data_IF_929700391961
#
_entry.id   IF_929700391961
#
_cell.length_a   1.000
_cell.length_b   1.000
_cell.length_c   1.000
_cell.angle_alpha   90.00
_cell.angle_beta   90.00
_cell.angle_gamma   90.00
#
_symmetry.space_group_name_H-M   'P 1'
#
loop_
_entity.id
_entity.type
_entity.pdbx_description
1 polymer ?
#
# COMPACT_ATOMS: atom_id res chain seq x y z
N UNK A 1 15.88 7.47 -10.48
CA UNK A 1 14.87 8.17 -9.81
C UNK A 1 13.75 7.30 -9.67
N UNK A 2 13.25 7.20 -9.17
CA UNK A 2 12.13 6.45 -8.67
C UNK A 2 10.59 7.23 -9.23
N UNK A 3 9.74 6.69 -10.15
CA UNK A 3 8.41 7.03 -10.82
C UNK A 3 7.57 6.70 -9.83
N UNK A 4 6.82 7.74 -9.46
CA UNK A 4 5.70 6.68 -9.16
C UNK A 4 4.00 7.09 -9.56
N UNK A 5 3.39 5.82 -9.99
CA UNK A 5 2.42 6.37 -10.57
C UNK A 5 1.28 5.33 -10.34
N UNK A 6 -0.09 5.28 -10.94
CA UNK A 6 -1.72 4.88 -10.71
C UNK A 6 -1.13 3.24 -11.37
N UNK A 7 -1.30 2.49 -10.55
CA UNK A 7 -1.64 1.15 -10.86
C UNK A 7 -2.44 0.78 -12.19
N UNK A 8 -2.36 0.33 -13.16
CA UNK A 8 -3.27 -0.35 -14.22
C UNK A 8 -3.77 -1.53 -14.38
N UNK A 9 -4.49 -2.17 -15.21
CA UNK A 9 -4.47 -3.94 -15.28
C UNK A 9 -3.96 -3.88 -15.33
N UNK A 10 -3.10 -3.91 -16.57
CA UNK A 10 -1.77 -4.60 -16.99
C UNK A 10 -0.84 -4.70 -16.07
N UNK A 11 -0.80 -4.24 -15.23
CA UNK A 11 0.04 -4.13 -13.86
C UNK A 11 0.18 -5.33 -13.34
N UNK A 12 -0.73 -6.20 -13.44
CA UNK A 12 -1.05 -7.36 -12.42
C UNK A 12 -0.04 -8.17 -12.12
N UNK A 13 0.31 -8.25 -13.35
CA UNK A 13 1.63 -9.54 -12.95
C UNK A 13 2.50 -9.50 -12.23
N UNK A 14 3.32 -7.90 -12.36
CA UNK A 14 4.23 -7.32 -11.50
C UNK A 14 3.46 -7.13 -10.20
N UNK A 15 2.20 -6.75 -9.87
CA UNK A 15 1.59 -6.23 -8.46
C UNK A 15 1.52 -8.02 -7.55
N UNK A 16 1.16 -8.57 -8.44
CA UNK A 16 0.79 -9.81 -7.64
C UNK A 16 2.21 -10.90 -7.53
N UNK A 17 3.51 -10.42 -8.24
CA UNK A 17 4.98 -10.60 -7.83
C UNK A 17 5.39 -9.94 -6.13
N UNK A 18 4.91 -8.85 -6.39
CA UNK A 18 5.33 -7.85 -4.99
C UNK A 18 4.60 -8.51 -3.88
N UNK A 19 3.74 -8.64 -4.20
CA UNK A 19 2.69 -9.39 -3.10
C UNK A 19 2.86 -11.00 -2.33
N UNK A 20 2.94 -11.22 -3.84
CA UNK A 20 3.77 -12.76 -2.95
C UNK A 20 5.60 -12.66 -2.39
N UNK A 21 6.29 -11.53 -2.63
CA UNK A 21 7.53 -11.00 -1.78
C UNK A 21 7.17 -10.50 -0.30
N UNK A 22 5.71 -9.79 -0.45
CA UNK A 22 5.12 -8.99 0.95
C UNK A 22 5.48 -10.23 2.21
N UNK A 23 4.97 -11.48 1.36
CA UNK A 23 4.26 -12.62 1.88
C UNK A 23 3.16 -12.86 2.87
N UNK A 24 2.04 -12.12 3.01
CA UNK A 24 1.43 -11.52 3.92
C UNK A 24 0.18 -11.33 3.37
N UNK A 25 -1.09 -11.82 3.81
CA UNK A 25 -0.99 -13.14 4.00
C UNK A 25 -1.14 -14.22 2.73
N UNK A 26 -0.26 -15.16 2.87
CA UNK A 26 0.21 -15.83 1.97
C UNK A 26 -0.95 -16.15 0.63
N UNK A 27 -0.74 -15.07 -0.74
CA UNK A 27 -0.90 -15.02 -2.00
C UNK A 27 -1.23 -16.66 -2.72
N UNK A 28 -2.34 -17.27 -1.64
CA UNK A 28 -2.62 -18.37 -2.32
C UNK A 28 -3.81 -19.15 -3.55
N UNK A 29 -4.41 -18.09 -4.10
CA UNK A 29 -5.18 -17.71 -5.26
C UNK A 29 -5.22 -16.71 -5.58
N UNK A 30 -4.29 -16.93 -7.14
CA UNK A 30 -3.82 -16.08 -7.99
C UNK A 30 -5.76 -15.44 -8.68
N UNK A 31 -6.44 -16.26 -8.62
CA UNK A 31 -7.61 -15.56 -9.42
C UNK A 31 -8.12 -14.69 -8.19
N UNK A 32 -8.50 -14.89 -7.33
CA UNK A 32 -9.03 -14.21 -6.07
C UNK A 32 -8.24 -12.61 -6.15
N UNK A 33 -7.01 -12.78 -6.20
CA UNK A 33 -6.43 -11.55 -5.94
C UNK A 33 -6.52 -10.52 -7.22
N UNK A 34 -6.50 -11.56 -8.27
CA UNK A 34 -6.80 -10.94 -9.93
C UNK A 34 -8.27 -10.32 -9.57
N UNK A 35 -9.37 -10.87 -9.12
CA UNK A 35 -10.81 -10.32 -8.81
C UNK A 35 -11.14 -8.96 -8.43
N UNK A 36 -10.15 -9.11 -7.19
CA UNK A 36 -10.05 -7.63 -6.55
C UNK A 36 -9.21 -6.76 -7.29
N UNK A 37 -8.47 -7.37 -7.42
CA UNK A 37 -7.31 -5.95 -8.34
C UNK A 37 -8.34 -5.32 -9.18
N UNK A 38 -8.95 -6.37 -10.12
CA UNK A 38 -9.71 -5.70 -11.00
C UNK A 38 -10.89 -5.29 -10.79
N UNK A 39 -11.35 -4.98 -9.50
CA UNK A 39 -12.53 -4.32 -8.84
C UNK A 39 -11.87 -3.39 -7.88
N UNK A 40 -11.00 -3.19 -7.64
CA UNK A 40 -10.41 -2.05 -7.65
C UNK A 40 -9.85 -0.92 -8.39
N UNK A 41 -9.73 -1.39 -9.46
CA UNK A 41 -9.20 -0.78 -10.60
C UNK A 41 -10.40 -0.04 -11.23
N UNK A 42 -11.74 -0.08 -10.87
CA UNK A 42 -12.93 0.19 -11.36
C UNK A 42 -13.61 1.37 -10.49
N UNK A 43 -12.44 0.95 -8.74
CA UNK A 43 -13.64 1.63 -7.52
C UNK A 43 -12.76 2.89 -7.44
N UNK A 44 -13.89 4.04 -7.30
CA UNK A 44 -13.04 5.57 -7.31
C UNK A 44 -12.99 5.85 -5.53
N UNK A 45 -12.60 4.73 -4.65
CA UNK A 45 -12.46 4.74 -3.71
C UNK A 45 -11.19 4.24 -3.08
N UNK A 46 -10.08 3.72 -4.34
CA UNK A 46 -9.18 3.00 -4.67
C UNK A 46 -8.11 3.88 -5.32
N UNK A 47 -7.16 3.79 -4.88
CA UNK A 47 -5.79 4.51 -5.98
C UNK A 47 -4.41 3.78 -5.64
N UNK A 48 -4.35 2.75 -5.98
CA UNK A 48 -3.61 1.85 -5.88
C UNK A 48 -1.84 1.99 -6.44
N UNK A 49 -0.78 2.58 -5.97
CA UNK A 49 0.48 2.80 -6.36
C UNK A 49 1.85 2.16 -7.01
N UNK A 50 2.26 2.53 -7.86
CA UNK A 50 3.28 1.70 -8.72
C UNK A 50 4.95 2.49 -8.44
N UNK A 51 5.82 2.02 -8.67
CA UNK A 51 7.12 2.78 -8.01
C UNK A 51 7.83 1.96 -9.65
N UNK A 52 8.41 2.82 -10.47
CA UNK A 52 9.41 2.57 -11.34
C UNK A 52 10.52 2.70 -11.23
N UNK A 53 11.41 1.98 -11.64
CA UNK A 53 12.95 2.39 -11.87
C UNK A 53 13.10 3.31 -13.17
N UNK A 54 14.49 3.39 -13.35
CA UNK A 54 15.04 4.30 -14.20
C UNK A 54 14.79 3.36 -15.38
N UNK A 55 15.01 2.02 -15.70
CA UNK A 55 14.40 1.16 -16.75
C UNK A 55 12.94 1.35 -16.61
N UNK A 56 12.30 1.35 -16.02
CA UNK A 56 10.78 1.47 -15.93
C UNK A 56 10.60 -0.08 -15.90
N UNK A 57 11.46 -1.01 -14.88
CA UNK A 57 11.05 -1.86 -14.18
C UNK A 57 9.96 -1.62 -13.07
N UNK A 58 9.22 -2.18 -12.31
CA UNK A 58 8.02 -2.04 -11.08
C UNK A 58 9.34 -2.95 -9.96
N UNK A 59 9.29 -1.80 -9.17
CA UNK A 59 9.90 -2.29 -7.74
C UNK A 59 9.23 -1.76 -6.48
N UNK A 60 8.56 -1.29 -6.73
CA UNK A 60 7.62 -1.33 -5.37
C UNK A 60 6.09 -0.92 -5.50
N UNK A 61 5.41 -1.38 -4.36
CA UNK A 61 3.52 -1.40 -4.65
C UNK A 61 2.65 -0.73 -3.41
N UNK A 62 1.79 0.16 -3.35
CA UNK A 62 1.20 0.67 -2.27
C UNK A 62 0.15 0.50 -2.92
N UNK A 63 -0.35 -0.08 -1.62
CA UNK A 63 -1.92 -0.43 -1.88
C UNK A 63 -2.96 0.99 -1.28
N UNK A 64 -3.92 1.47 -1.53
CA UNK A 64 -4.44 2.86 -1.35
C UNK A 64 -6.00 2.52 -1.47
N UNK A 65 -6.52 2.41 0.12
CA UNK A 65 -8.34 2.81 -0.21
C UNK A 65 -8.54 4.14 0.75
N UNK A 66 -9.31 4.84 0.58
CA UNK A 66 -10.44 5.78 1.03
C UNK A 66 -11.82 5.55 1.66
N UNK A 67 -11.55 5.12 2.48
CA UNK A 67 -13.27 4.44 3.65
C UNK A 67 -13.62 5.17 4.44
N UNK A 68 -15.02 5.92 3.84
CA UNK A 68 -15.84 6.74 4.93
C UNK A 68 -16.21 6.13 5.94
N UNK A 69 -16.15 6.65 7.23
CA UNK A 69 -16.57 5.45 9.08
C UNK A 69 -17.37 7.09 9.78
N UNK A 70 -18.39 6.46 9.94
CA UNK A 70 -19.83 6.62 10.90
C UNK A 70 -19.48 7.57 11.31
N UNK A 71 -18.08 7.74 12.19
CA UNK A 71 -17.80 8.78 13.44
C UNK A 71 -16.63 9.42 12.65
N UNK A 72 -16.78 9.64 11.27
CA UNK A 72 -15.06 10.47 11.11
C UNK A 72 -16.18 11.56 9.94
N UNK A 73 -15.79 12.86 9.98
CA UNK A 73 -15.61 13.76 9.54
C UNK A 73 -15.59 13.94 7.99
N UNK A 74 -14.58 13.23 7.68
CA UNK A 74 -13.99 12.85 6.44
C UNK A 74 -13.18 11.81 6.12
N UNK A 75 -13.51 11.37 4.78
CA UNK A 75 -12.51 9.34 4.69
C UNK A 75 -11.09 9.61 5.07
N UNK A 76 -10.83 8.44 5.38
CA UNK A 76 -9.63 7.70 6.10
C UNK A 76 -9.07 7.10 4.76
N UNK A 77 -7.78 7.64 4.97
CA UNK A 77 -6.57 6.77 3.67
C UNK A 77 -6.18 5.81 4.32
N UNK A 78 -6.25 4.80 3.90
CA UNK A 78 -5.83 3.22 4.46
C UNK A 78 -4.80 2.46 3.51
N UNK A 79 -3.36 2.17 3.70
CA UNK A 79 -2.75 1.42 3.05
C UNK A 79 -2.44 -0.11 3.80
N UNK A 80 -3.18 -1.05 3.44
CA UNK A 80 -3.00 -2.46 3.51
C UNK A 80 -1.73 -3.08 3.09
N UNK A 81 -1.16 -2.40 2.29
CA UNK A 81 0.06 -3.25 1.52
C UNK A 81 1.17 -2.25 1.17
N UNK A 82 2.48 -2.03 1.46
CA UNK A 82 3.38 -1.47 1.17
C UNK A 82 4.39 -2.80 1.19
N UNK A 83 5.02 -2.42 -0.18
CA UNK A 83 6.44 -3.29 -0.66
C UNK A 83 7.32 -2.97 -1.58
N UNK A 84 8.52 -2.79 -0.97
CA UNK A 84 9.72 -2.61 -2.23
C UNK A 84 10.24 -3.77 -2.38
N UNK A 85 10.56 -4.56 -3.46
CA UNK A 85 11.47 -5.26 -3.79
C UNK A 85 12.98 -5.29 -3.18
N UNK A 86 13.63 -6.47 -2.59
CA UNK A 86 15.03 -6.03 -2.06
C UNK A 86 15.81 -5.89 -2.53
N UNK A 87 15.91 -6.04 -3.92
CA UNK A 87 17.14 -5.19 -4.77
C UNK A 87 16.84 -3.51 -4.74
N UNK A 88 15.92 -2.62 -4.59
CA UNK A 88 15.39 -1.62 -4.75
C UNK A 88 15.09 -0.92 -3.24
N UNK A 89 15.50 -1.56 -2.33
CA UNK A 89 15.60 -1.29 -0.51
C UNK A 89 16.49 -0.23 -0.56
N UNK A 90 16.38 0.42 0.78
CA UNK A 90 16.94 1.70 0.91
C UNK A 90 17.54 2.99 -0.53
N UNK A 91 16.35 2.80 -1.52
CA UNK A 91 16.81 3.97 -2.20
C UNK A 91 15.33 4.78 -2.55
N UNK A 92 14.83 4.66 -1.02
CA UNK A 92 14.06 5.78 -0.71
C UNK A 92 12.38 5.20 -1.57
N UNK A 93 12.20 4.32 -2.75
CA UNK A 93 10.87 4.04 -3.19
C UNK A 93 10.03 3.93 -1.69
N UNK A 94 10.34 3.10 -0.71
CA UNK A 94 8.64 3.20 -0.09
C UNK A 94 8.41 4.36 0.53
N UNK A 95 9.79 5.35 0.97
CA UNK A 95 9.19 7.18 1.16
C UNK A 95 8.52 7.63 0.01
N UNK A 96 9.00 7.49 -1.26
CA UNK A 96 8.38 8.30 -3.20
C UNK A 96 6.73 7.37 -2.98
N UNK A 97 7.12 6.28 -2.51
CA UNK A 97 5.47 5.81 -2.49
C UNK A 97 4.37 5.99 -1.40
N UNK A 98 4.73 6.14 -0.23
CA UNK A 98 4.15 6.32 0.91
C UNK A 98 3.95 8.04 0.74
N UNK A 99 4.95 9.30 0.05
CA UNK A 99 4.81 10.35 -0.40
C UNK A 99 3.36 10.60 -0.78
N UNK A 100 3.62 9.95 -2.04
CA UNK A 100 2.16 10.08 -3.06
C UNK A 100 1.30 9.40 -2.56
N UNK A 101 1.23 8.72 -2.04
CA UNK A 101 -0.29 8.19 -0.89
C UNK A 101 -0.98 9.20 0.04
N UNK A 102 0.26 10.46 0.85
CA UNK A 102 -0.15 11.16 1.30
C UNK A 102 -0.47 12.47 0.57
N UNK A 103 -0.45 12.29 -0.29
CA UNK A 103 -0.07 13.77 -1.51
C UNK A 103 -2.49 13.27 -1.97
N UNK A 104 -2.21 11.79 -2.45
CA UNK A 104 -3.34 11.58 -3.05
C UNK A 104 -4.55 11.86 -1.91
N UNK A 105 -4.16 11.06 -0.73
CA UNK A 105 -5.04 11.18 0.35
C UNK A 105 -5.63 12.93 1.10
N UNK A 106 -4.13 13.74 1.07
CA UNK A 106 -4.40 15.24 1.32
C UNK A 106 -5.83 15.96 0.07
N UNK A 107 -5.33 15.50 -1.44
CA UNK A 107 -6.20 16.02 -2.27
C UNK A 107 -7.37 15.50 -1.98
N UNK A 108 -7.41 14.32 -1.60
CA UNK A 108 -9.44 13.53 -1.06
C UNK A 108 -9.97 14.53 0.13
N UNK A 109 -9.36 15.21 0.51
CA UNK A 109 -9.67 15.85 1.86
C UNK A 109 -10.00 15.02 3.42
N UNK A 110 -8.71 13.65 3.12
CA UNK A 110 -8.79 13.13 4.15
C UNK A 110 -7.97 13.56 4.89
N UNK A 111 -8.89 13.00 6.86
CA UNK A 111 -7.83 13.74 8.17
C UNK A 111 -6.69 13.16 7.98
N UNK A 112 -6.82 11.68 8.23
CA UNK A 112 -6.34 10.62 8.42
C UNK A 112 -5.68 9.65 7.25
N UNK A 113 -3.78 9.23 7.39
CA UNK A 113 -3.55 8.45 6.78
C UNK A 113 -3.20 7.46 7.86
N UNK A 114 -3.64 5.61 8.01
CA UNK A 114 -3.76 4.78 8.72
C UNK A 114 -2.87 3.42 7.89
N UNK A 115 -2.35 2.75 8.65
CA UNK A 115 -1.85 1.41 7.97
C UNK A 115 -1.27 0.55 9.49
N UNK A 116 -1.17 -0.87 9.18
CA UNK A 116 -0.99 -1.50 10.27
C UNK A 116 0.07 -2.47 10.22
N UNK A 117 0.93 -2.70 11.16
CA UNK A 117 2.46 -3.65 10.24
C UNK A 117 2.40 -4.67 11.60
N UNK A 118 2.80 -5.87 11.26
CA UNK A 118 3.01 -7.17 12.35
C UNK A 118 3.72 -6.91 13.46
N UNK A 119 4.04 -7.04 14.86
CA UNK A 119 4.96 -6.65 15.85
C UNK A 119 6.16 -6.84 15.54
N UNK A 120 6.54 -8.37 14.95
CA UNK A 120 7.97 -8.35 14.29
C UNK A 120 8.67 -7.63 13.28
N UNK A 121 8.30 -6.77 13.01
CA UNK A 121 8.37 -6.10 11.59
C UNK A 121 9.33 -4.54 12.01
N UNK A 122 9.97 -4.52 12.75
CA UNK A 122 10.74 -3.90 13.41
C UNK A 122 11.36 -2.48 12.45
N UNK A 123 12.35 -3.16 11.30
CA UNK A 123 12.62 -2.29 10.01
C UNK A 123 11.28 -1.13 10.02
N UNK A 124 10.39 -2.22 9.52
CA UNK A 124 8.79 -1.32 8.86
C UNK A 124 8.22 -0.65 10.21
N UNK A 125 8.30 -0.67 11.24
CA UNK A 125 8.22 0.67 11.98
C UNK A 125 9.32 1.50 11.97
N UNK A 126 10.28 1.18 11.79
CA UNK A 126 11.43 2.79 12.07
C UNK A 126 10.63 3.27 10.82
N UNK A 127 10.86 2.87 9.96
CA UNK A 127 10.30 3.67 8.52
C UNK A 127 9.62 4.40 8.88
N UNK A 128 8.48 3.64 9.15
CA UNK A 128 6.96 4.54 9.36
C UNK A 128 7.07 5.86 10.35
N UNK A 129 7.73 5.30 11.50
CA UNK A 129 8.07 6.49 12.54
C UNK A 129 8.89 7.83 11.81
N UNK A 130 9.48 6.95 10.65
CA UNK A 130 10.80 8.40 10.30
C UNK A 130 10.12 8.75 9.55
N UNK A 131 9.17 8.54 8.81
CA UNK A 131 8.38 9.02 7.75
C UNK A 131 7.35 10.16 8.61
N UNK A 132 7.04 9.83 9.59
CA UNK A 132 5.95 10.93 10.98
C UNK A 132 4.52 10.36 11.20
N UNK A 133 4.60 8.77 11.06
CA UNK A 133 3.58 8.24 11.15
C UNK A 133 3.63 7.98 12.88
N UNK A 134 2.80 7.77 13.67
CA UNK A 134 2.91 7.76 14.91
C UNK A 134 2.08 6.11 15.57
N UNK A 135 2.01 5.90 16.60
CA UNK A 135 1.81 4.24 17.18
C UNK A 135 0.30 4.61 17.73
N UNK A 136 -1.11 4.61 17.06
CA UNK A 136 -1.71 4.56 17.58
C UNK A 136 -2.59 3.73 18.14
N UNK A 137 -2.26 3.26 18.05
CA UNK A 137 -2.55 1.42 18.69
C UNK A 137 -2.46 -0.14 18.41
N UNK A 138 -3.48 -0.63 18.69
CA UNK A 138 -3.32 -2.30 18.32
C UNK A 138 -4.46 -2.80 17.73
N UNK A 139 -3.50 -3.58 16.78
CA UNK A 139 -4.83 -4.51 15.97
C UNK A 139 -5.42 -5.81 16.08
N UNK A 140 -6.60 -6.36 16.56
CA UNK A 140 -6.93 -7.59 17.03
C UNK A 140 -7.53 -8.39 15.74
N UNK A 141 -7.38 -9.07 15.11
CA UNK A 141 -8.28 -9.86 14.58
C UNK A 141 -8.05 -11.32 15.12
N UNK A 142 -9.10 -12.25 14.66
CA UNK A 142 -9.81 -13.68 14.79
C UNK A 142 -9.82 -14.14 13.32
N UNK A 143 -9.00 -15.71 13.03
CA UNK A 143 -9.38 -16.45 11.61
C UNK A 143 -10.70 -17.02 12.08
N UNK A 144 -12.03 -16.69 10.99
CA UNK A 144 -13.26 -17.56 11.27
C UNK A 144 -13.62 -18.69 10.34
N UNK A 145 -12.15 -18.90 9.66
CA UNK A 145 -12.22 -20.54 9.45
C UNK A 145 -11.14 -21.44 9.91
#
# INVERSE_FOLDING_TARGET
>A
MTLVRLARQEDFDSVAALLVELGRPAVTDRETCLAVYTRDMEDPEAAHLLAEDDEGRVVGFCSLHFRPRLNQVSPQAYVPDLIVTEAARSKKVGHALLSEAENRARRRGCHHLTLESAHWRKDAHRFYLGFGLTDDGLAFGKALV
#
